data_IF_034669953516
#
_entry.id   IF_034669953516
#
_cell.length_a   1.000
_cell.length_b   1.000
_cell.length_c   1.000
_cell.angle_alpha   90.00
_cell.angle_beta   90.00
_cell.angle_gamma   90.00
#
_symmetry.space_group_name_H-M   'P 1'
#
loop_
_entity.id
_entity.type
_entity.pdbx_description
1 polymer ?
#
# COMPACT_ATOMS: atom_id res chain seq x y z
N UNK A 1 -1.47 6.16 23.35
CA UNK A 1 -1.90 6.23 22.09
C UNK A 1 -1.32 5.88 21.09
N UNK A 2 -2.45 5.08 20.10
CA UNK A 2 -2.01 4.98 18.78
C UNK A 2 -2.00 5.62 18.00
N UNK A 3 -0.77 5.79 17.64
CA UNK A 3 -0.68 6.40 16.01
C UNK A 3 -0.40 5.44 14.72
N UNK A 4 -1.30 5.88 13.86
CA UNK A 4 -1.82 4.85 12.88
C UNK A 4 -0.98 5.56 12.29
N UNK A 5 0.60 5.10 11.84
CA UNK A 5 1.46 5.57 10.34
C UNK A 5 0.83 4.81 9.49
N UNK A 6 0.89 5.48 8.16
CA UNK A 6 0.43 5.62 7.63
C UNK A 6 -1.15 5.00 7.14
N UNK A 7 -2.16 5.65 8.04
CA UNK A 7 -3.30 5.00 8.04
C UNK A 7 -3.90 5.52 6.89
N UNK A 8 -3.69 6.36 5.48
CA UNK A 8 -4.24 6.38 4.79
C UNK A 8 -4.04 5.28 3.28
N UNK A 9 -2.25 4.65 3.64
CA UNK A 9 -2.15 4.05 2.72
C UNK A 9 -2.74 2.44 3.21
N UNK A 10 -2.98 2.15 4.64
CA UNK A 10 -3.45 1.22 5.25
C UNK A 10 -5.37 0.86 4.65
N UNK A 11 -6.01 2.09 4.86
CA UNK A 11 -7.01 2.13 4.68
C UNK A 11 -7.50 2.03 3.40
N UNK A 12 -6.71 2.59 2.26
CA UNK A 12 -6.87 2.56 0.95
C UNK A 12 -6.76 0.98 0.62
N UNK A 13 -5.55 0.33 1.30
CA UNK A 13 -5.19 -0.86 0.49
C UNK A 13 -6.56 -1.64 1.12
N UNK A 14 -7.14 -1.62 2.56
CA UNK A 14 -8.02 -2.30 2.68
C UNK A 14 -9.53 -2.06 2.41
N UNK A 15 -9.74 -0.89 1.69
CA UNK A 15 -10.88 -0.63 1.21
C UNK A 15 -11.10 -1.41 -0.12
N UNK A 16 -9.88 -0.84 -1.02
CA UNK A 16 -9.00 -1.79 -2.16
C UNK A 16 -9.24 -3.51 -2.30
N UNK A 17 -9.02 -3.93 -1.21
CA UNK A 17 -9.00 -5.52 -0.88
C UNK A 17 -7.43 -5.80 -1.84
N UNK A 18 -6.73 -5.01 -1.34
CA UNK A 18 -5.64 -5.32 -1.85
C UNK A 18 -5.01 -5.44 -0.37
N UNK A 19 -4.01 -6.82 -0.92
CA UNK A 19 -2.97 -6.98 0.34
C UNK A 19 -1.19 -6.41 0.20
N UNK A 20 -0.91 -6.64 1.41
CA UNK A 20 0.33 -6.10 1.73
C UNK A 20 1.70 -5.99 0.84
N UNK A 21 1.23 -7.80 0.13
CA UNK A 21 2.27 -8.56 -0.28
C UNK A 21 2.36 -7.70 -1.89
N UNK A 22 0.99 -7.67 -1.97
CA UNK A 22 1.22 -7.42 -3.25
C UNK A 22 1.68 -5.93 -3.98
N UNK A 23 1.74 -5.29 -3.03
CA UNK A 23 2.29 -3.87 -3.22
C UNK A 23 3.48 -3.69 -2.97
N UNK A 24 3.96 -4.47 -2.18
CA UNK A 24 5.49 -5.07 -2.05
C UNK A 24 6.28 -5.57 -3.15
N UNK A 25 5.55 -6.83 -3.57
CA UNK A 25 6.08 -7.65 -5.00
C UNK A 25 6.06 -5.88 -6.32
N UNK A 26 4.84 -5.07 -6.11
CA UNK A 26 5.10 -4.01 -7.27
C UNK A 26 6.51 -3.17 -6.99
N UNK A 27 6.57 -3.12 -5.85
CA UNK A 27 7.41 -2.17 -5.40
C UNK A 27 8.90 -2.76 -5.77
N UNK A 28 8.94 -3.82 -5.86
CA UNK A 28 10.14 -4.49 -6.04
C UNK A 28 11.25 -5.05 -5.29
N UNK A 29 10.16 -5.19 -3.61
CA UNK A 29 10.82 -4.82 -2.79
C UNK A 29 10.10 -6.65 -1.57
N UNK A 30 10.57 -7.10 -0.47
CA UNK A 30 10.17 -7.80 0.34
C UNK A 30 8.94 -7.21 0.70
N UNK A 31 7.90 -8.54 1.30
CA UNK A 31 6.85 -8.20 2.07
C UNK A 31 7.37 -7.68 3.69
N UNK A 32 8.59 -8.04 3.86
CA UNK A 32 8.95 -7.69 5.15
C UNK A 32 9.53 -6.68 5.24
N UNK A 33 10.32 -6.04 4.10
CA UNK A 33 10.56 -4.88 3.91
C UNK A 33 9.84 -3.71 3.72
N UNK A 34 8.57 -4.12 3.56
CA UNK A 34 7.42 -3.02 2.62
C UNK A 34 6.68 -2.90 4.56
N UNK A 35 6.67 -3.93 5.07
CA UNK A 35 6.30 -3.67 6.51
C UNK A 35 7.02 -2.71 7.76
N UNK A 36 8.20 -3.29 7.50
CA UNK A 36 9.27 -1.97 8.23
C UNK A 36 9.19 -0.54 7.37
N UNK A 37 9.06 -0.16 6.30
CA UNK A 37 8.32 1.17 5.78
C UNK A 37 6.75 1.66 6.52
N UNK A 38 6.39 0.75 6.97
CA UNK A 38 5.18 1.12 6.85
C UNK A 38 5.05 1.50 8.36
N UNK A 39 6.28 0.70 9.23
CA UNK A 39 6.04 1.59 10.87
C UNK A 39 6.53 2.81 11.07
N UNK A 40 7.12 3.38 10.05
CA UNK A 40 7.36 5.03 10.03
C UNK A 40 6.62 5.60 8.76
N UNK A 41 6.34 6.77 9.08
CA UNK A 41 5.29 7.50 8.61
C UNK A 41 6.64 7.61 7.30
N UNK A 42 5.68 7.46 5.65
CA UNK A 42 6.70 7.98 4.80
C UNK A 42 6.16 9.49 3.93
N UNK A 43 7.60 9.51 3.56
CA UNK A 43 6.74 11.03 2.64
C UNK A 43 6.40 10.91 1.93
N UNK A 44 5.47 12.58 1.38
CA UNK A 44 4.83 12.10 0.38
C UNK A 44 5.00 11.86 -0.54
N UNK A 45 6.07 11.65 -1.04
CA UNK A 45 6.06 11.31 -2.46
C UNK A 45 5.85 9.60 -2.12
N UNK A 46 6.29 8.88 -1.20
CA UNK A 46 6.33 7.52 -1.29
C UNK A 46 4.77 7.50 -1.37
N UNK A 47 4.09 7.63 -0.17
CA UNK A 47 2.81 7.71 -0.35
C UNK A 47 1.72 7.97 -1.20
N UNK A 48 2.56 8.98 -2.05
CA UNK A 48 1.64 8.84 -3.44
C UNK A 48 1.78 7.50 -3.95
N UNK A 49 3.28 7.58 -4.53
CA UNK A 49 3.67 6.03 -4.83
C UNK A 49 2.71 4.80 -4.74
N UNK A 50 2.67 4.96 -3.60
CA UNK A 50 2.02 2.90 -3.02
C UNK A 50 0.66 3.51 -3.22
N UNK A 51 0.06 4.55 -2.81
CA UNK A 51 -1.49 4.87 -3.43
C UNK A 51 -1.94 4.90 -4.76
N UNK A 52 -1.00 4.99 -5.67
CA UNK A 52 -1.32 4.69 -6.84
C UNK A 52 -0.82 3.23 -7.40
N UNK A 53 -0.16 2.75 -6.53
CA UNK A 53 0.34 1.21 -6.96
C UNK A 53 -1.15 0.47 -6.24
N UNK A 54 -1.70 0.61 -5.41
CA UNK A 54 -3.12 0.24 -4.74
C UNK A 54 -4.50 0.92 -5.76
N UNK A 55 -4.33 1.91 -6.67
CA UNK A 55 -5.19 2.12 -7.44
C UNK A 55 -5.25 1.36 -8.56
N UNK A 56 -3.57 1.24 -8.81
CA UNK A 56 -3.78 0.28 -10.05
C UNK A 56 -4.08 -1.36 -9.82
N UNK A 57 -3.81 -1.78 -8.95
CA UNK A 57 -4.08 -3.24 -8.73
C UNK A 57 -5.67 -3.42 -7.98
N UNK A 58 -6.47 -2.54 -7.63
CA UNK A 58 -7.61 -2.38 -7.44
C UNK A 58 -8.09 -2.02 -8.94
N UNK A 59 -7.66 -1.29 -9.80
CA UNK A 59 -8.01 -1.56 -11.16
C UNK A 59 -8.24 -2.63 -12.01
N UNK A 60 -7.16 -3.43 -11.90
CA UNK A 60 -7.30 -4.75 -12.29
C UNK A 60 -7.66 -5.93 -12.03
N UNK A 61 -8.18 -5.56 -10.35
CA UNK A 61 -9.38 -6.69 -9.84
C UNK A 61 -10.87 -6.44 -10.41
N UNK A 62 -11.11 -4.91 -10.96
CA UNK A 62 -12.25 -4.12 -11.37
C UNK A 62 -12.22 -5.03 -12.74
N UNK A 63 -11.26 -4.99 -13.12
CA UNK A 63 -10.95 -5.10 -14.84
C UNK A 63 -11.67 -6.37 -15.68
N UNK A 64 -10.92 -7.25 -14.19
CA UNK A 64 -11.42 -8.97 -14.96
C UNK A 64 -12.84 -9.07 -14.79
N UNK A 65 -13.53 -8.44 -13.72
CA UNK A 65 -15.01 -9.08 -14.50
C UNK A 65 -15.33 -9.67 -15.76
#
# INVERSE_FOLDING_TARGET
MCKETNKEIRSSAKAAGVLHWEIAERLGIQDSAFSRKLRRELPAQERDKILEIINELAAERVGVS
#
